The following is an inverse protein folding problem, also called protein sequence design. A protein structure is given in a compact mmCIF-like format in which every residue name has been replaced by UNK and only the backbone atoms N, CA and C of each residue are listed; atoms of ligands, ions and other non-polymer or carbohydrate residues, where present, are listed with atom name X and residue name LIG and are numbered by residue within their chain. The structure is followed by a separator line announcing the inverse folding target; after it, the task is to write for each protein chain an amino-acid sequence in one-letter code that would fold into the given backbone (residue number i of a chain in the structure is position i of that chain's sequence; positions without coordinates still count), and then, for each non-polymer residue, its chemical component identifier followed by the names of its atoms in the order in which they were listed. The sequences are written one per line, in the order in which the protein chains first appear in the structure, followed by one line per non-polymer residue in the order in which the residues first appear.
data_IF_818834156655
#
_entry.id   IF_818834156655
#
_cell.length_a   1.000
_cell.length_b   1.000
_cell.length_c   1.000
_cell.angle_alpha   90.00
_cell.angle_beta   90.00
_cell.angle_gamma   90.00
#
_symmetry.space_group_name_H-M   'P 1'
#
loop_
_entity.id
_entity.type
_entity.pdbx_description
1 polymer ?
#
# COMPACT_ATOMS: atom_id res chain seq x y z
N UNK A 1 23.80 -1.64 -3.60
CA UNK A 1 23.45 -3.10 -3.76
C UNK A 1 21.92 -3.26 -4.15
N UNK A 2 21.82 -4.18 -4.42
CA UNK A 2 20.24 -4.10 -5.09
C UNK A 2 19.12 -4.93 -4.35
N UNK A 3 17.91 -3.74 -4.25
CA UNK A 3 17.08 -4.23 -3.31
C UNK A 3 16.40 -6.02 -3.39
N UNK A 4 16.42 -6.42 -2.54
CA UNK A 4 16.53 -8.11 -2.93
C UNK A 4 14.59 -7.80 -2.79
N UNK A 5 14.44 -8.07 -4.14
CA UNK A 5 12.62 -8.01 -3.85
C UNK A 5 12.32 -9.34 -3.06
N UNK A 6 10.65 -9.30 -2.18
CA UNK A 6 10.58 -10.06 -1.73
C UNK A 6 9.59 -11.04 -1.90
N UNK A 7 9.34 -12.16 -1.73
CA UNK A 7 8.38 -13.46 -2.05
C UNK A 7 6.95 -12.64 -2.06
N UNK A 8 6.15 -12.41 -3.36
CA UNK A 8 4.85 -11.94 -3.00
C UNK A 8 4.04 -13.04 -1.89
N UNK A 9 2.74 -12.24 -1.45
CA UNK A 9 1.99 -12.50 -0.49
C UNK A 9 0.21 -12.75 -1.14
N UNK A 10 -0.46 -13.52 -0.33
CA UNK A 10 -1.82 -13.88 -0.78
C UNK A 10 -2.49 -13.51 0.40
N UNK A 11 -3.59 -12.26 -0.01
CA UNK A 11 -4.82 -12.18 1.49
C UNK A 11 -5.88 -12.68 0.79
N UNK A 12 -6.63 -13.31 1.95
CA UNK A 12 -8.15 -13.64 1.98
C UNK A 12 -8.86 -12.29 1.53
N UNK A 13 -9.73 -11.49 0.85
CA UNK A 13 -10.32 -10.87 1.12
C UNK A 13 -11.61 -11.11 1.80
N UNK A 14 -11.98 -12.02 1.70
CA UNK A 14 -13.39 -13.09 2.34
C UNK A 14 -13.34 -13.47 4.08
N UNK A 15 -11.92 -12.77 4.33
CA UNK A 15 -11.80 -13.00 5.75
C UNK A 15 -11.33 -11.89 6.42
N UNK A 16 -11.21 -10.60 6.35
CA UNK A 16 -10.65 -9.59 6.83
C UNK A 16 -11.22 -9.15 8.19
N UNK A 17 -10.26 -9.05 9.07
CA UNK A 17 -10.30 -8.35 10.11
C UNK A 17 -10.85 -6.63 10.44
N UNK A 18 -11.68 -6.59 11.11
CA UNK A 18 -12.50 -5.37 11.54
C UNK A 18 -11.48 -4.15 11.52
N UNK A 19 -11.41 -3.08 11.11
CA UNK A 19 -11.42 -1.67 11.19
C UNK A 19 -11.38 -0.99 12.18
N UNK A 20 -12.30 -1.08 12.64
CA UNK A 20 -12.93 -0.01 13.14
C UNK A 20 -11.95 0.15 14.94
N UNK A 21 -11.07 -1.69 15.08
CA UNK A 21 -10.20 -0.89 16.46
C UNK A 21 -9.18 0.00 15.96
N UNK A 22 -8.51 -0.27 14.95
CA UNK A 22 -7.46 0.80 14.20
C UNK A 22 -7.56 2.44 14.07
N UNK A 23 -9.13 2.25 13.37
CA UNK A 23 -9.64 4.18 13.36
C UNK A 23 -9.55 4.14 14.54
N UNK A 24 -10.13 3.30 15.39
CA UNK A 24 -10.56 4.48 16.97
C UNK A 24 -9.15 4.92 17.27
N UNK A 25 -8.48 4.03 17.17
CA UNK A 25 -7.03 4.71 17.83
C UNK A 25 -6.07 5.90 16.48
N UNK A 26 -6.62 5.61 15.53
CA UNK A 26 -6.02 6.55 14.59
C UNK A 26 -6.62 8.28 15.06
N UNK A 27 -8.28 8.02 14.89
CA UNK A 27 -8.84 8.65 15.80
C UNK A 27 -8.24 9.37 16.97
N UNK A 28 -8.16 8.81 17.97
CA UNK A 28 -7.94 8.87 19.31
C UNK A 28 -6.28 9.83 18.90
N UNK A 29 -5.67 10.00 17.96
CA UNK A 29 -4.04 10.18 17.85
C UNK A 29 -4.22 11.85 16.80
N UNK A 30 -5.78 12.06 16.69
CA UNK A 30 -5.59 13.54 16.09
C UNK A 30 -5.71 13.01 14.44
N UNK A 31 -5.83 11.45 13.93
CA UNK A 31 -5.15 11.06 12.55
C UNK A 31 -6.67 11.13 12.36
N UNK A 32 -6.80 10.95 10.48
CA UNK A 32 -7.57 10.44 9.83
C UNK A 32 -6.95 9.37 8.69
N UNK A 33 -8.34 8.42 7.88
CA UNK A 33 -8.00 8.20 6.69
C UNK A 33 -8.99 8.25 6.40
N UNK A 34 -8.62 8.59 4.66
CA UNK A 34 -9.78 8.51 4.14
C UNK A 34 -9.72 8.37 2.18
N UNK A 35 -10.70 8.12 0.90
CA UNK A 35 -10.09 8.04 0.35
C UNK A 35 -9.70 9.30 -0.60
N UNK A 36 -8.11 9.20 -1.29
CA UNK A 36 -7.90 10.02 -2.20
C UNK A 36 -8.78 10.85 -3.11
N UNK A 37 -8.29 12.44 -3.15
CA UNK A 37 -9.41 12.82 -4.02
C UNK A 37 -7.96 13.57 -5.07
N UNK A 38 -9.17 14.01 -6.36
CA UNK A 38 -8.48 14.29 -7.10
C UNK A 38 -7.28 15.88 -6.99
N UNK A 39 -7.60 16.52 -6.28
CA UNK A 39 -6.87 17.39 -5.80
C UNK A 39 -5.51 16.87 -5.03
N UNK A 40 -5.82 15.74 -4.19
CA UNK A 40 -4.59 15.18 -3.57
C UNK A 40 -3.19 14.77 -3.93
N UNK A 41 -3.69 14.57 -5.85
CA UNK A 41 -2.31 14.46 -6.77
C UNK A 41 -1.14 14.47 -6.28
N UNK A 42 -1.17 16.32 -6.39
CA UNK A 42 0.34 16.97 -6.41
C UNK A 42 0.90 16.93 -4.86
N UNK A 43 0.06 16.67 -3.87
CA UNK A 43 0.55 16.39 -2.60
C UNK A 43 0.90 15.05 -2.18
N UNK A 44 0.33 14.22 -2.98
CA UNK A 44 0.81 12.60 -2.92
C UNK A 44 1.56 12.19 -3.41
N UNK A 45 2.22 13.00 -4.89
CA UNK A 45 3.20 12.43 -5.25
C UNK A 45 4.44 12.88 -4.88
N UNK A 46 4.36 14.47 -3.84
CA UNK A 46 5.61 14.83 -3.43
C UNK A 46 5.48 14.39 -2.13
N UNK A 47 4.64 13.90 -0.98
CA UNK A 47 5.15 12.76 -0.06
C UNK A 47 5.37 11.39 -0.23
N UNK A 48 5.24 10.56 -1.82
CA UNK A 48 5.52 9.39 -1.47
C UNK A 48 7.34 9.78 -1.80
N UNK A 49 7.43 10.69 -2.97
CA UNK A 49 8.66 10.67 -3.32
C UNK A 49 9.70 10.99 -2.17
N UNK A 50 9.14 12.03 -1.39
CA UNK A 50 10.39 12.43 0.30
C UNK A 50 10.40 11.42 0.59
N UNK A 51 9.55 10.63 0.63
CA UNK A 51 9.53 9.75 2.15
C UNK A 51 9.65 8.20 1.57
N UNK A 52 9.69 7.79 0.50
CA UNK A 52 9.94 6.10 -0.04
C UNK A 52 10.74 6.45 -1.46
N UNK A 53 10.66 7.69 -2.23
CA UNK A 53 11.51 7.67 -3.18
C UNK A 53 10.46 7.54 -4.43
N UNK A 54 11.37 8.17 -5.58
CA UNK A 54 10.61 8.13 -7.24
C UNK A 54 10.14 7.33 -7.88
N UNK A 55 10.65 5.93 -7.44
CA UNK A 55 10.23 4.90 -8.11
C UNK A 55 9.15 4.37 -7.21
N UNK A 56 8.71 4.76 -5.76
CA UNK A 56 7.49 4.33 -5.53
C UNK A 56 6.15 5.16 -5.44
N UNK A 57 6.58 6.38 -5.77
CA UNK A 57 5.96 7.72 -5.85
C UNK A 57 5.33 7.06 -7.37
N UNK A 58 5.84 6.67 -8.33
CA UNK A 58 5.53 6.91 -9.88
C UNK A 58 4.63 5.71 -10.13
N UNK A 59 4.55 4.29 -8.96
CA UNK A 59 3.70 3.12 -9.19
C UNK A 59 2.64 3.71 -8.25
N UNK A 60 2.86 4.21 -7.32
CA UNK A 60 1.89 4.72 -6.83
C UNK A 60 0.58 5.95 -7.24
N UNK A 61 0.96 6.75 -7.89
CA UNK A 61 0.15 7.55 -8.46
C UNK A 61 -0.60 7.06 -9.81
N UNK A 62 -0.11 5.86 -9.98
CA UNK A 62 -1.40 5.29 -11.17
C UNK A 62 -2.53 5.07 -10.31
N UNK A 63 -2.40 5.31 -8.65
CA UNK A 63 -4.19 5.13 -8.65
C UNK A 63 -4.91 6.02 -9.24
N UNK A 64 -4.29 7.25 -9.61
CA UNK A 64 -5.22 8.71 -9.83
C UNK A 64 -5.50 8.38 -11.32
N UNK A 65 -5.41 7.41 -11.74
CA UNK A 65 -6.04 6.83 -13.14
C UNK A 65 -7.40 5.99 -13.12
N UNK A 66 -7.23 5.71 -11.82
CA UNK A 66 -8.79 4.75 -11.96
C UNK A 66 -10.31 6.00 -11.51
N UNK A 67 -10.89 5.40 -12.00
CA UNK A 67 -12.51 6.23 -11.67
C UNK A 67 -12.81 4.69 -10.66
N UNK A 68 -13.62 5.05 -9.50
CA UNK A 68 -12.96 5.81 -8.59
C UNK A 68 -11.24 5.62 -8.29
N UNK A 69 -10.68 6.11 -7.56
CA UNK A 69 -9.33 6.81 -7.40
C UNK A 69 -9.05 5.69 -6.17
N UNK A 70 -7.84 4.54 -6.78
CA UNK A 70 -7.41 3.36 -6.11
C UNK A 70 -6.49 3.72 -5.13
N UNK A 71 -6.63 4.85 -4.05
CA UNK A 71 -5.65 5.50 -2.91
C UNK A 71 -6.47 5.68 -1.84
N UNK A 72 -5.88 5.27 -0.75
CA UNK A 72 -6.26 6.00 0.82
C UNK A 72 -5.13 6.57 1.19
N UNK A 73 -5.50 8.11 1.84
CA UNK A 73 -4.41 8.65 2.42
C UNK A 73 -4.60 8.70 3.80
N UNK A 74 -3.64 9.01 4.58
CA UNK A 74 -3.68 9.38 5.96
C UNK A 74 -2.97 10.38 5.72
N UNK A 75 -3.78 11.61 6.83
CA UNK A 75 -4.18 12.66 7.28
C UNK A 75 -3.54 13.02 8.89
N UNK A 76 -2.77 13.81 8.72
CA UNK A 76 -2.20 14.81 9.89
C UNK A 76 -1.85 16.02 9.56
N UNK A 77 -2.30 17.43 10.72
CA UNK A 77 -2.07 18.54 10.72
C UNK A 77 -2.44 19.05 9.06
N UNK A 78 -3.77 18.50 8.76
CA UNK A 78 -4.02 18.67 7.44
C UNK A 78 -2.74 18.36 6.42
N UNK A 79 -1.96 17.89 6.34
CA UNK A 79 -1.05 17.06 5.39
C UNK A 79 -0.87 16.06 5.27
N UNK A 80 -0.66 15.15 4.09
CA UNK A 80 -0.85 13.91 3.87
C UNK A 80 0.39 13.17 4.64
N UNK A 81 0.10 12.37 5.88
CA UNK A 81 1.07 11.49 6.14
C UNK A 81 1.20 9.84 5.82
N UNK A 82 0.38 9.75 5.01
CA UNK A 82 0.99 7.96 4.75
C UNK A 82 -0.79 8.00 3.48
N UNK A 83 -0.06 6.88 2.80
CA UNK A 83 -1.12 6.15 1.72
C UNK A 83 -0.99 4.64 1.87
N UNK A 84 -2.11 4.02 1.09
CA UNK A 84 -2.21 2.60 0.77
C UNK A 84 -2.73 2.99 -0.84
N UNK A 85 -2.31 1.78 -1.75
CA UNK A 85 -2.75 1.94 -3.03
C UNK A 85 -3.46 0.75 -3.43
N UNK A 86 -3.82 0.45 -4.10
CA UNK A 86 -4.62 -0.70 -5.35
C UNK A 86 -4.70 -0.93 -6.37
N UNK A 87 -4.13 -1.53 -7.06
CA UNK A 87 -4.71 -2.00 -8.95
C UNK A 87 -3.03 -1.08 -9.30
N UNK A 88 -2.60 -0.93 -8.59
CA UNK A 88 -1.54 0.17 -9.15
C UNK A 88 -0.20 -0.47 -10.26
N UNK A 89 0.29 -2.11 -9.42
CA UNK A 89 1.44 -2.55 -9.85
C UNK A 89 0.90 -3.55 -10.79
N UNK A 90 -0.29 -4.30 -10.47
CA UNK A 90 -0.80 -5.18 -11.62
C UNK A 90 -2.30 -5.21 -11.17
N UNK A 91 -3.55 -5.43 -11.63
CA UNK A 91 -4.50 -5.74 -11.49
C UNK A 91 -4.17 -6.94 -9.99
N UNK A 92 -5.39 -6.75 -8.90
CA UNK A 92 -5.55 -7.32 -7.92
C UNK A 92 -4.47 -7.25 -6.97
N UNK A 93 -3.48 -6.28 -7.25
CA UNK A 93 -2.30 -6.40 -6.09
C UNK A 93 -2.63 -4.56 -5.37
N UNK A 94 -1.87 -5.49 -4.21
CA UNK A 94 -2.26 -3.64 -2.98
C UNK A 94 -0.62 -3.58 -2.94
N UNK A 95 -0.76 -2.21 -2.56
CA UNK A 95 0.61 -1.76 -2.75
C UNK A 95 0.58 -0.63 -4.33
N UNK A 96 2.18 0.36 -3.84
CA UNK A 96 2.88 0.50 -2.59
C UNK A 96 1.72 0.98 -0.73
N UNK A 97 2.45 0.70 0.16
CA UNK A 97 1.86 1.76 1.11
C UNK A 97 2.85 1.64 1.65
N UNK A 98 2.70 2.85 2.74
CA UNK A 98 3.51 3.67 3.54
C UNK A 98 3.39 4.80 4.47
N UNK A 99 3.70 4.99 5.68
CA UNK A 99 3.58 6.10 6.79
C UNK A 99 4.53 6.88 7.36
N UNK A 100 4.73 7.78 7.26
CA UNK A 100 5.32 8.67 7.74
C UNK A 100 5.89 8.08 8.90
N UNK A 101 7.53 8.30 9.25
CA UNK A 101 8.43 7.44 10.42
C UNK A 101 7.67 7.85 11.82
N UNK A 102 7.50 8.96 11.87
CA UNK A 102 7.40 9.70 13.12
C UNK A 102 5.58 9.52 13.75
N UNK A 103 4.80 9.04 12.54
CA UNK A 103 3.60 9.09 13.00
C UNK A 103 3.11 7.06 12.86
N UNK A 104 4.12 6.48 12.71
CA UNK A 104 4.21 4.91 12.94
C UNK A 104 4.04 4.02 14.18
N UNK A 105 3.15 2.92 14.36
CA UNK A 105 2.66 2.65 15.86
C UNK A 105 1.61 3.20 16.12
N UNK A 106 0.57 4.02 15.38
CA UNK A 106 -1.07 4.35 15.65
C UNK A 106 -1.97 3.83 14.84
N UNK A 107 -1.80 2.66 13.95
CA UNK A 107 -2.52 2.19 13.45
C UNK A 107 -2.84 2.37 12.10
N UNK A 108 -2.35 3.95 11.47
CA UNK A 108 -2.79 4.13 10.34
C UNK A 108 -1.77 2.98 9.15
N UNK A 109 -1.09 2.63 9.42
CA UNK A 109 -0.49 1.17 8.44
C UNK A 109 -2.18 0.36 8.20
N UNK A 110 -2.35 -0.15 9.44
CA UNK A 110 -3.21 -1.01 9.55
C UNK A 110 -4.99 -0.87 8.78
N UNK A 111 -5.38 0.61 9.07
CA UNK A 111 -6.55 1.32 8.27
C UNK A 111 -6.34 1.00 6.76
N UNK A 112 -5.19 1.87 6.43
CA UNK A 112 -4.94 1.94 4.90
C UNK A 112 -4.76 0.51 3.96
N UNK A 113 -4.39 -0.23 4.53
CA UNK A 113 -3.92 -1.48 4.46
C UNK A 113 -5.63 -2.26 4.14
N UNK A 114 -6.58 -2.19 5.59
CA UNK A 114 -7.94 -3.07 5.42
C UNK A 114 -8.91 -2.09 4.45
N UNK A 115 -8.72 -1.34 4.74
CA UNK A 115 -9.48 -0.04 3.84
C UNK A 115 -9.19 -0.55 2.24
N UNK A 116 -8.01 -0.63 1.35
CA UNK A 116 -7.70 -1.29 0.63
C UNK A 116 -8.19 -2.54 0.02
N UNK A 117 -8.47 -3.25 1.02
CA UNK A 117 -8.28 -5.01 0.37
C UNK A 117 -10.07 -5.47 0.94
N UNK A 118 -10.65 -4.46 1.24
CA UNK A 118 -12.07 -4.15 1.30
C UNK A 118 -12.99 -3.49 0.09
N UNK A 119 -11.94 -2.38 -0.62
CA UNK A 119 -12.15 -2.02 -1.93
C UNK A 119 -11.84 -2.74 -2.86
N UNK A 120 -10.96 -3.89 -2.71
CA UNK A 120 -10.85 -4.63 -3.67
C UNK A 120 -11.79 -5.84 -3.66
N UNK A 121 -12.29 -6.28 -2.73
CA UNK A 121 -13.03 -6.96 -2.54
C UNK A 121 -14.69 -6.51 -3.16
N UNK A 122 -14.99 -5.18 -2.73
CA UNK A 122 -16.29 -4.20 -3.13
C UNK A 122 -15.69 -4.37 -5.03
N UNK A 123 -14.69 -4.99 -5.92
CA UNK A 123 -14.28 -4.65 -6.68
C UNK A 123 -14.56 -6.30 -7.21
N UNK A 124 -14.89 -7.15 -6.87
CA UNK A 124 -14.75 -8.00 -6.82
C UNK A 124 -13.80 -9.75 -6.51
N UNK A 125 -13.11 -9.07 -6.21
CA UNK A 125 -11.61 -9.73 -5.92
C UNK A 125 -11.75 -10.64 -4.60
N UNK A 126 -11.71 -11.98 -4.89
CA UNK A 126 -11.25 -12.53 -3.55
C UNK A 126 -10.31 -12.82 -3.08
N UNK A 127 -9.24 -12.85 -3.18
CA UNK A 127 -8.15 -12.61 -3.44
C UNK A 127 -7.21 -11.56 -3.41
N UNK A 128 -6.48 -10.90 -2.59
CA UNK A 128 -5.49 -9.70 -3.07
C UNK A 128 -3.83 -10.61 -2.93
N UNK A 129 -2.99 -9.76 -4.01
CA UNK A 129 -1.89 -10.51 -3.67
C UNK A 129 -0.90 -8.87 -3.49
N UNK A 130 -0.32 -9.11 -2.35
CA UNK A 130 0.63 -7.99 -1.67
C UNK A 130 2.53 -8.28 -2.34
N UNK A 131 2.27 -7.37 -2.87
CA UNK A 131 3.44 -7.28 -3.81
C UNK A 131 4.56 -7.05 -3.00
N UNK A 132 5.97 -7.44 -3.38
CA UNK A 132 7.31 -7.03 -2.36
C UNK A 132 7.06 -6.62 -1.04
N UNK A 133 6.67 -7.25 -0.34
CA UNK A 133 6.08 -6.92 1.12
C UNK A 133 7.29 -6.63 1.72
N UNK A 134 6.90 -5.38 2.32
CA UNK A 134 8.02 -5.42 3.44
C UNK A 134 8.14 -6.29 5.29
N UNK A 135 7.63 -6.40 5.85
CA UNK A 135 7.51 -7.13 6.99
C UNK A 135 6.48 -7.93 6.73
N UNK A 136 6.74 -9.42 6.28
CA UNK A 136 6.21 -10.23 6.13
C UNK A 136 4.97 -10.59 7.56
N UNK A 137 5.65 -10.77 8.57
CA UNK A 137 5.20 -11.11 10.07
C UNK A 137 4.09 -10.14 9.94
N UNK A 138 4.11 -8.90 9.90
CA UNK A 138 2.92 -8.03 9.76
C UNK A 138 1.07 -8.24 8.68
N UNK A 139 1.86 -8.60 7.94
CA UNK A 139 0.44 -8.96 7.43
C UNK A 139 0.36 -10.04 7.30
N UNK A 140 0.65 -11.36 7.77
CA UNK A 140 0.32 -12.81 8.54
C UNK A 140 -0.19 -12.39 10.02
N UNK A 141 0.03 -11.40 9.86
CA UNK A 141 -0.23 -11.14 11.55
C UNK A 141 -1.90 -10.61 11.48
N UNK A 142 -1.75 -9.73 11.11
CA UNK A 142 -2.72 -8.88 10.92
C UNK A 142 -4.10 -9.47 9.77
N UNK A 143 -3.84 -9.88 8.65
CA UNK A 143 -4.78 -10.53 7.54
C UNK A 143 -4.75 -11.51 7.36
N UNK A 144 -3.69 -12.71 8.13
CA UNK A 144 -3.66 -13.99 7.37
C UNK A 144 -3.08 -13.85 6.43
N UNK A 145 -2.01 -13.02 5.64
CA UNK A 145 -1.24 -13.57 4.55
C UNK A 145 -0.40 -14.69 4.67
N UNK A 146 -0.16 -15.24 3.10
CA UNK A 146 0.65 -16.33 3.20
C UNK A 146 1.39 -16.19 1.70
N UNK A 147 3.13 -16.38 2.14
CA UNK A 147 3.52 -16.38 1.00
C UNK A 147 3.25 -17.36 -0.42
N UNK A 148 3.78 -16.75 -0.98
CA UNK A 148 3.64 -17.30 -2.69
C UNK A 148 4.68 -17.49 -3.04
N UNK A 149 4.80 -19.04 -3.52
CA UNK A 149 6.49 -19.60 -3.58
C UNK A 149 6.66 -19.56 -5.31
N UNK A 150 7.88 -18.82 -5.07
CA UNK A 150 8.44 -19.41 -6.78
C UNK A 150 7.88 -17.71 -6.88
N UNK A 151 7.76 -16.43 -6.74
CA UNK A 151 6.84 -15.12 -6.85
C UNK A 151 8.31 -13.98 -6.91
N UNK A 152 9.60 -14.82 -6.62
CA UNK A 152 10.60 -13.35 -6.76
C UNK A 152 11.35 -14.14 -7.96
N UNK A 153 11.66 -12.89 -8.88
CA UNK A 153 11.47 -11.39 -8.58
C UNK A 153 10.23 -11.45 -9.14
N UNK A 154 9.36 -12.10 -10.04
CA UNK A 154 7.88 -12.19 -10.19
C UNK A 154 7.49 -10.89 -11.11
N UNK A 155 6.91 -10.29 -10.93
CA UNK A 155 6.09 -8.93 -11.60
C UNK A 155 7.40 -7.99 -11.70
N UNK A 156 8.25 -7.73 -10.86
CA UNK A 156 9.14 -6.46 -10.84
C UNK A 156 10.44 -7.32 -11.31
N UNK A 157 10.98 -8.50 -12.31
CA UNK A 157 11.82 -8.71 -13.13
C UNK A 157 12.68 -7.66 -14.11
N UNK A 158 11.12 -6.85 -14.64
CA UNK A 158 11.80 -5.83 -15.79
C UNK A 158 12.32 -4.40 -14.46
N UNK A 159 12.28 -4.32 -13.96
CA UNK A 159 13.19 -3.36 -13.17
C UNK A 159 14.74 -3.87 -13.01
N UNK A 160 15.02 -4.97 -12.80
CA UNK A 160 16.43 -5.28 -12.68
C UNK A 160 17.10 -5.56 -14.51
N UNK A 161 16.30 -5.31 -15.06
CA UNK A 161 16.36 -5.30 -16.93
C UNK A 161 17.18 -3.79 -16.54
N UNK A 162 16.11 -2.95 -16.46
CA UNK A 162 16.70 -1.50 -16.78
C UNK A 162 18.06 -0.76 -15.74
N UNK A 163 17.96 -1.19 -14.58
CA UNK A 163 18.87 -1.04 -13.69
C UNK A 163 20.14 -1.93 -13.77
N UNK A 164 21.05 -2.73 -14.87
CA UNK A 164 21.78 -3.96 -15.28
C UNK A 164 22.53 -2.51 -16.11
N UNK A 165 22.03 -1.61 -16.61
CA UNK A 165 23.14 -1.04 -17.65
C UNK A 165 23.85 0.12 -16.60
N UNK A 166 23.92 0.31 -15.80
CA UNK A 166 24.43 1.37 -15.44
C UNK A 166 25.62 1.27 -13.92
N UNK A 167 25.92 0.19 -14.13
CA UNK A 167 27.60 0.13 -13.25
C UNK A 167 28.56 0.51 -14.10
#
# INVERSE_FOLDING_TARGET
MIAVVMPDMLARLYDLPDADPYEARVAAAGLRVRRAEPWDRIRFRKFATENFGELWSIEAERAFLHTPITAYVAIADREIAGFGVYECTRKGFFGPTGVREDLRGNGLGAVLLIRCLESMRELGYAYAIIGDPGPKKYYEKLVGATVIPNSTPGVYAPLYEVRGDHE
#
